data_IF_911089374818
#
_entry.id   IF_911089374818
#
_cell.length_a   1.000
_cell.length_b   1.000
_cell.length_c   1.000
_cell.angle_alpha   90.00
_cell.angle_beta   90.00
_cell.angle_gamma   90.00
#
_symmetry.space_group_name_H-M   'P 1'
#
loop_
_entity.id
_entity.type
_entity.pdbx_description
1 polymer ?
#
# COMPACT_ATOMS: atom_id res chain seq x y z
N UNK A 1 39.96 -86.13 8.65
CA UNK A 1 39.83 -84.69 9.27
C UNK A 1 39.34 -83.21 8.50
N UNK A 2 39.04 -83.32 7.49
CA UNK A 2 38.85 -82.31 6.90
C UNK A 2 37.25 -81.88 6.41
N UNK A 3 36.75 -82.36 7.02
CA UNK A 3 34.73 -82.03 6.47
C UNK A 3 33.98 -81.12 7.59
N UNK A 4 35.28 -81.28 8.72
CA UNK A 4 34.29 -80.25 9.91
C UNK A 4 34.53 -78.55 9.66
N UNK A 5 35.23 -78.39 8.91
CA UNK A 5 35.65 -76.90 8.59
C UNK A 5 34.61 -75.92 7.37
N UNK A 6 34.25 -76.96 6.68
CA UNK A 6 33.18 -76.62 5.49
C UNK A 6 31.79 -76.13 6.35
N UNK A 7 31.68 -76.90 7.27
CA UNK A 7 30.10 -76.32 8.15
C UNK A 7 30.02 -74.88 8.66
N UNK A 8 31.05 -74.62 9.32
CA UNK A 8 31.67 -73.72 10.26
C UNK A 8 31.48 -72.44 9.20
N UNK A 9 32.20 -72.55 7.86
CA UNK A 9 32.25 -71.16 6.90
C UNK A 9 30.51 -71.27 6.40
N UNK A 10 30.37 -72.00 6.38
CA UNK A 10 28.56 -71.99 5.79
C UNK A 10 27.65 -71.56 6.59
N UNK A 11 27.97 -71.58 8.14
CA UNK A 11 26.71 -70.60 9.25
C UNK A 11 27.52 -69.59 9.32
N UNK A 12 28.33 -69.04 9.09
CA UNK A 12 29.06 -67.88 8.89
C UNK A 12 28.55 -66.86 8.32
N UNK A 13 28.46 -67.34 7.12
CA UNK A 13 27.71 -66.63 5.86
C UNK A 13 25.69 -66.10 6.31
N UNK A 14 25.45 -67.06 7.12
CA UNK A 14 23.67 -67.68 7.19
C UNK A 14 23.96 -65.88 9.05
N UNK A 15 24.69 -66.15 9.22
CA UNK A 15 24.24 -65.02 10.90
C UNK A 15 24.54 -63.56 10.99
N UNK A 16 26.05 -63.48 9.24
CA UNK A 16 25.75 -61.88 9.00
C UNK A 16 24.88 -61.37 7.71
N UNK A 17 24.01 -62.79 7.05
CA UNK A 17 23.01 -61.99 6.23
C UNK A 17 21.65 -60.80 7.26
N UNK A 18 21.22 -61.31 8.29
CA UNK A 18 20.25 -60.51 8.74
C UNK A 18 20.52 -58.80 9.22
N UNK A 19 21.63 -58.79 9.50
CA UNK A 19 22.22 -56.94 10.13
C UNK A 19 21.81 -56.40 8.58
N UNK A 20 22.07 -56.90 7.48
CA UNK A 20 22.15 -56.36 6.28
C UNK A 20 20.89 -55.83 5.95
N UNK A 21 20.32 -57.11 5.64
CA UNK A 21 18.71 -56.82 5.27
C UNK A 21 17.77 -55.79 6.20
N UNK A 22 18.10 -55.52 7.44
CA UNK A 22 17.94 -54.39 8.40
C UNK A 22 18.14 -53.17 7.81
N UNK A 23 20.14 -53.28 7.48
CA UNK A 23 19.81 -51.72 7.02
C UNK A 23 19.63 -51.72 5.85
N UNK A 24 19.23 -52.34 4.54
CA UNK A 24 18.61 -52.24 3.54
C UNK A 24 16.70 -51.47 3.58
N UNK A 25 16.35 -52.26 4.45
CA UNK A 25 14.79 -51.83 4.51
C UNK A 25 15.07 -50.54 5.40
N UNK A 26 15.99 -50.09 6.07
CA UNK A 26 15.70 -49.04 6.91
C UNK A 26 16.47 -47.30 6.03
N UNK A 27 16.98 -48.11 4.63
CA UNK A 27 17.72 -46.91 4.28
C UNK A 27 16.28 -46.82 3.03
N UNK A 28 16.22 -47.85 2.20
CA UNK A 28 14.74 -47.38 1.59
C UNK A 28 13.48 -46.39 1.99
N UNK A 29 13.07 -47.16 3.35
CA UNK A 29 12.72 -46.18 4.20
C UNK A 29 12.29 -45.07 4.63
N UNK A 30 13.93 -44.95 4.98
CA UNK A 30 14.30 -43.29 5.01
C UNK A 30 14.54 -42.35 3.97
N UNK A 31 14.69 -42.77 2.77
CA UNK A 31 14.44 -42.61 1.37
C UNK A 31 12.91 -42.33 0.94
N UNK A 32 12.24 -43.10 1.33
CA UNK A 32 10.65 -42.83 1.31
C UNK A 32 9.99 -41.63 2.21
N UNK A 33 10.46 -42.03 3.43
CA UNK A 33 10.06 -40.92 4.53
C UNK A 33 10.51 -39.64 3.79
N UNK A 34 11.85 -39.20 3.66
CA UNK A 34 12.43 -38.26 2.79
C UNK A 34 11.57 -37.44 1.50
N UNK A 35 11.36 -38.68 0.74
CA UNK A 35 10.25 -38.26 -0.41
C UNK A 35 8.81 -37.49 -0.22
N UNK A 36 8.46 -38.21 1.42
CA UNK A 36 7.05 -38.11 1.71
C UNK A 36 6.82 -36.43 2.81
N UNK A 37 8.09 -36.33 3.01
CA UNK A 37 7.88 -35.12 4.36
C UNK A 37 8.86 -34.04 3.12
N UNK A 38 9.08 -33.89 1.86
CA UNK A 38 9.67 -33.11 1.03
C UNK A 38 8.38 -32.70 -0.32
N UNK A 39 7.12 -33.48 0.26
CA UNK A 39 5.77 -33.07 -1.34
C UNK A 39 4.95 -32.25 -0.73
N UNK A 40 4.99 -31.35 0.37
CA UNK A 40 4.09 -30.57 0.95
C UNK A 40 4.61 -29.26 -0.04
N UNK A 41 3.31 -28.39 -0.85
CA UNK A 41 4.04 -27.51 -1.83
C UNK A 41 5.08 -26.67 -1.56
N UNK A 42 4.86 -25.97 -0.10
CA UNK A 42 6.00 -24.96 0.50
C UNK A 42 7.55 -25.49 0.14
N UNK A 43 7.38 -27.07 0.64
CA UNK A 43 8.45 -27.73 0.63
C UNK A 43 9.25 -28.45 -0.55
N UNK A 44 8.66 -28.79 -1.56
CA UNK A 44 8.39 -29.00 -2.59
C UNK A 44 9.56 -27.96 -3.38
N UNK A 45 8.54 -26.69 -3.62
CA UNK A 45 9.66 -25.33 -4.51
C UNK A 45 11.02 -25.17 -3.69
N UNK A 46 10.76 -25.20 -2.36
CA UNK A 46 12.36 -25.17 -1.69
C UNK A 46 13.46 -26.46 -1.98
N UNK A 47 12.44 -27.52 -2.13
CA UNK A 47 13.52 -28.76 -2.36
C UNK A 47 14.05 -29.07 -3.63
N UNK A 48 13.40 -28.23 -4.49
CA UNK A 48 13.77 -27.86 -6.25
C UNK A 48 14.62 -27.06 -5.92
N UNK A 49 14.36 -25.57 -5.30
CA UNK A 49 15.61 -24.67 -5.21
C UNK A 49 17.38 -25.10 -4.65
N UNK A 50 16.58 -25.88 -3.48
CA UNK A 50 17.85 -26.24 -2.79
C UNK A 50 18.78 -27.74 -3.08
N UNK A 51 18.43 -27.94 -4.66
CA UNK A 51 18.39 -29.43 -5.25
C UNK A 51 18.66 -30.72 -4.26
N UNK A 52 17.89 -30.86 -3.58
CA UNK A 52 17.61 -31.88 -2.76
C UNK A 52 16.72 -33.04 -3.61
N UNK A 53 16.19 -32.91 -4.09
CA UNK A 53 15.61 -34.01 -5.02
C UNK A 53 16.32 -34.63 -6.37
N UNK A 54 17.46 -33.53 -6.86
CA UNK A 54 18.59 -34.01 -7.26
C UNK A 54 19.14 -35.26 -6.31
N UNK A 55 19.23 -34.61 -4.73
CA UNK A 55 20.30 -35.62 -4.24
C UNK A 55 20.00 -36.78 -3.55
N UNK A 56 18.13 -36.82 -3.75
CA UNK A 56 17.61 -38.06 -3.66
C UNK A 56 17.60 -39.10 -4.88
N UNK A 57 17.05 -38.49 -5.71
CA UNK A 57 17.30 -38.86 -7.07
C UNK A 57 19.29 -39.71 -7.37
N UNK A 58 19.94 -38.81 -7.31
CA UNK A 58 21.40 -39.54 -7.37
C UNK A 58 21.61 -40.23 -5.95
N UNK A 59 20.81 -40.78 -4.58
CA UNK A 59 21.02 -41.23 -3.92
C UNK A 59 20.09 -42.60 -3.95
N UNK A 60 19.05 -42.65 -5.23
CA UNK A 60 18.43 -43.88 -5.48
C UNK A 60 19.27 -44.48 -6.50
N UNK A 61 19.90 -43.52 -7.33
CA UNK A 61 20.73 -44.57 -8.44
C UNK A 61 21.80 -45.26 -7.66
N UNK A 62 22.51 -44.30 -6.49
CA UNK A 62 23.69 -44.49 -5.87
C UNK A 62 23.10 -46.05 -5.10
N UNK A 63 22.03 -46.30 -4.44
CA UNK A 63 21.85 -47.57 -3.86
C UNK A 63 21.43 -48.55 -4.37
N UNK A 64 21.07 -48.39 -5.77
CA UNK A 64 20.76 -49.64 -6.80
C UNK A 64 21.87 -50.08 -6.85
N UNK A 65 22.82 -49.48 -7.32
CA UNK A 65 24.81 -50.01 -7.78
C UNK A 65 25.18 -50.92 -6.49
N UNK A 66 24.41 -50.06 -5.19
CA UNK A 66 25.34 -50.64 -4.18
C UNK A 66 24.76 -52.15 -3.45
N UNK A 67 22.95 -52.38 -3.99
CA UNK A 67 22.43 -53.47 -3.76
C UNK A 67 23.40 -54.59 -4.70
N UNK A 68 23.35 -54.24 -5.61
CA UNK A 68 24.33 -54.95 -6.70
C UNK A 68 25.90 -55.41 -6.05
N UNK A 69 26.36 -54.45 -5.65
CA UNK A 69 27.35 -55.05 -5.18
C UNK A 69 27.13 -56.16 -3.76
N UNK A 70 26.79 -55.37 -3.15
CA UNK A 70 26.31 -56.25 -1.90
C UNK A 70 26.21 -57.79 -2.21
N UNK A 71 25.60 -58.43 -3.14
CA UNK A 71 25.13 -59.72 -3.86
C UNK A 71 27.12 -60.32 -4.02
N UNK A 72 28.22 -59.62 -4.05
CA UNK A 72 29.45 -60.21 -4.28
C UNK A 72 30.32 -60.33 -2.57
N UNK A 73 30.82 -62.22 -2.67
CA UNK A 73 31.71 -61.69 -1.63
C UNK A 73 32.42 -60.80 -1.29
N UNK A 74 32.50 -60.66 0.44
CA UNK A 74 34.05 -59.66 0.57
C UNK A 74 33.18 -58.03 0.63
N UNK A 75 32.18 -58.08 -0.14
CA UNK A 75 32.22 -56.64 -0.13
C UNK A 75 31.34 -55.43 0.51
N UNK A 76 30.94 -56.57 2.07
CA UNK A 76 29.67 -55.91 2.70
C UNK A 76 30.55 -54.41 3.54
N UNK A 77 31.75 -54.79 4.00
CA UNK A 77 31.86 -53.67 4.43
C UNK A 77 31.90 -52.18 3.74
N UNK A 78 32.60 -52.40 2.94
CA UNK A 78 32.56 -51.34 1.21
C UNK A 78 30.68 -50.87 1.29
N UNK A 79 30.47 -51.36 0.93
CA UNK A 79 28.93 -51.39 0.90
C UNK A 79 28.20 -50.39 2.35
N UNK A 80 28.70 -51.01 3.49
CA UNK A 80 28.02 -50.52 4.90
C UNK A 80 28.79 -48.63 4.72
N UNK A 81 30.00 -48.81 4.51
CA UNK A 81 30.60 -47.26 4.33
C UNK A 81 29.97 -46.67 3.71
N UNK A 82 29.86 -47.08 2.39
CA UNK A 82 29.78 -46.62 1.44
C UNK A 82 27.82 -46.08 1.23
N UNK A 83 27.29 -46.66 2.01
CA UNK A 83 25.48 -46.63 2.54
C UNK A 83 25.59 -45.35 3.34
N UNK A 84 26.57 -45.56 4.88
CA UNK A 84 26.76 -44.44 5.59
C UNK A 84 26.93 -42.98 5.15
N UNK A 85 28.06 -43.08 4.11
CA UNK A 85 28.70 -42.27 3.82
C UNK A 85 26.95 -41.70 2.55
N UNK A 86 26.29 -41.97 2.37
CA UNK A 86 24.93 -41.41 1.36
C UNK A 86 24.09 -41.62 2.46
N UNK A 87 23.68 -42.05 3.20
CA UNK A 87 23.20 -41.15 4.69
C UNK A 87 23.12 -39.54 4.92
N UNK A 88 24.75 -39.72 5.16
CA UNK A 88 24.96 -38.22 5.81
C UNK A 88 24.63 -36.76 4.19
N UNK A 89 24.36 -37.56 3.07
CA UNK A 89 24.21 -36.71 1.87
C UNK A 89 22.65 -36.88 1.94
N UNK A 90 21.99 -37.10 2.65
CA UNK A 90 19.97 -37.20 2.48
C UNK A 90 19.37 -36.26 3.63
N UNK A 91 18.89 -35.29 2.81
CA UNK A 91 18.63 -34.51 4.37
C UNK A 91 16.76 -35.37 5.04
N UNK A 92 17.00 -35.19 5.62
CA UNK A 92 15.51 -35.76 6.91
C UNK A 92 14.79 -34.41 6.84
N UNK A 93 14.28 -33.52 7.07
CA UNK A 93 13.27 -32.79 7.16
C UNK A 93 14.13 -31.08 6.57
N UNK A 94 13.03 -30.35 6.06
CA UNK A 94 13.44 -29.11 6.04
C UNK A 94 12.48 -28.63 6.46
N UNK A 95 12.47 -27.14 7.62
CA UNK A 95 11.54 -26.31 8.34
C UNK A 95 12.06 -25.16 7.87
N UNK A 96 11.06 -23.93 7.80
CA UNK A 96 11.13 -22.82 7.70
C UNK A 96 11.31 -21.85 8.89
N UNK A 97 12.21 -21.32 9.31
CA UNK A 97 12.73 -20.40 10.64
C UNK A 97 11.92 -18.99 10.59
N UNK A 98 12.10 -18.73 9.06
CA UNK A 98 11.58 -17.15 8.79
C UNK A 98 11.23 -16.90 7.84
N UNK A 99 10.52 -15.48 7.36
CA UNK A 99 10.49 -15.29 5.93
C UNK A 99 10.51 -13.74 6.00
N UNK A 100 10.96 -13.04 5.16
CA UNK A 100 10.87 -11.58 5.03
C UNK A 100 10.65 -11.26 3.48
N UNK A 101 9.57 -10.47 3.09
CA UNK A 101 9.28 -9.92 2.05
C UNK A 101 9.40 -8.37 1.58
N UNK A 102 10.03 -8.24 1.01
CA UNK A 102 10.22 -6.52 0.43
C UNK A 102 10.23 -6.25 -0.69
N UNK A 103 10.31 -5.56 -1.10
CA UNK A 103 10.17 -4.59 -2.45
C UNK A 103 11.08 -3.63 -2.65
N UNK A 104 12.16 -3.86 -3.51
CA UNK A 104 13.88 -3.63 -3.38
C UNK A 104 13.67 -2.33 -4.45
N UNK A 105 13.97 -0.86 -3.56
CA UNK A 105 13.97 -0.12 -4.18
C UNK A 105 15.90 0.27 -3.88
N UNK A 106 16.31 -0.01 -5.31
CA UNK A 106 17.75 0.14 -5.59
C UNK A 106 18.25 2.08 -5.39
N UNK A 107 18.90 2.10 -4.30
CA UNK A 107 18.96 3.37 -4.17
C UNK A 107 20.20 3.75 -5.45
N UNK A 108 19.64 5.27 -6.05
CA UNK A 108 20.56 5.92 -7.75
C UNK A 108 22.01 6.27 -6.69
N UNK A 109 22.53 5.75 -5.82
CA UNK A 109 24.19 6.20 -5.92
C UNK A 109 24.82 4.68 -5.77
N UNK A 110 24.00 3.49 -5.63
CA UNK A 110 24.59 2.00 -5.92
C UNK A 110 24.42 1.92 -7.87
N UNK A 111 23.67 2.31 -8.20
CA UNK A 111 24.27 2.81 -9.44
C UNK A 111 24.68 3.18 -10.44
N UNK A 112 24.89 4.28 -10.06
CA UNK A 112 26.17 5.02 -10.22
C UNK A 112 27.38 4.71 -9.52
N UNK A 113 27.87 4.30 -8.89
CA UNK A 113 29.53 3.63 -8.38
C UNK A 113 29.41 2.28 -9.78
N UNK A 114 28.50 1.38 -9.93
CA UNK A 114 28.98 0.04 -10.37
C UNK A 114 28.47 0.80 -12.27
N UNK A 115 27.63 1.55 -12.47
CA UNK A 115 27.92 1.60 -14.06
C UNK A 115 27.91 3.46 -14.58
N UNK A 116 28.39 3.66 -14.22
CA UNK A 116 29.33 5.29 -14.38
C UNK A 116 28.81 5.48 -16.02
N UNK A 117 29.12 4.85 -16.65
CA UNK A 117 28.68 5.28 -18.26
C UNK A 117 27.25 5.09 -18.41
N UNK A 118 26.21 4.59 -17.78
CA UNK A 118 24.99 3.64 -17.77
C UNK A 118 23.98 4.06 -16.86
N UNK A 119 24.38 4.74 -15.72
CA UNK A 119 23.73 4.82 -14.75
C UNK A 119 21.95 5.72 -14.94
N UNK A 120 21.73 6.30 -16.16
CA UNK A 120 21.06 7.42 -15.87
C UNK A 120 19.84 5.74 -16.83
N UNK A 121 20.51 5.19 -17.88
CA UNK A 121 19.62 4.40 -18.69
C UNK A 121 19.52 3.20 -17.64
N UNK A 122 20.32 2.75 -16.76
CA UNK A 122 19.91 1.88 -15.57
C UNK A 122 18.76 1.88 -14.45
N UNK A 123 18.85 3.69 -14.22
CA UNK A 123 18.01 4.50 -13.50
C UNK A 123 16.17 4.23 -13.87
N UNK A 124 15.94 5.08 -15.46
CA UNK A 124 15.00 4.34 -16.07
C UNK A 124 14.73 3.51 -16.35
N UNK A 125 15.80 2.24 -16.55
CA UNK A 125 15.05 0.48 -16.70
C UNK A 125 14.46 -0.05 -14.78
N UNK A 126 15.25 0.66 -14.38
CA UNK A 126 14.58 0.31 -12.57
C UNK A 126 13.16 0.90 -12.64
N UNK A 127 13.19 2.19 -12.92
CA UNK A 127 11.42 2.55 -13.05
C UNK A 127 10.46 2.10 -14.11
N UNK A 128 10.58 1.16 -14.82
CA UNK A 128 9.95 0.12 -15.36
C UNK A 128 10.14 -0.73 -14.93
N UNK A 129 10.41 -1.64 -13.77
CA UNK A 129 10.35 -2.79 -13.33
C UNK A 129 10.03 -2.76 -12.33
N UNK A 130 9.26 -4.16 -11.80
CA UNK A 130 8.93 -4.06 -10.59
C UNK A 130 9.69 -5.16 -10.09
N UNK A 131 9.82 -5.36 -8.93
CA UNK A 131 10.80 -6.43 -7.74
C UNK A 131 10.17 -6.81 -6.62
N UNK A 132 9.87 -8.13 -6.66
CA UNK A 132 9.74 -8.62 -5.19
C UNK A 132 10.06 -9.36 -4.66
N UNK A 133 11.28 -9.28 -3.83
CA UNK A 133 11.96 -9.69 -3.52
C UNK A 133 11.36 -10.91 -1.65
N UNK A 134 11.90 -12.27 -1.94
CA UNK A 134 11.09 -12.60 -0.86
C UNK A 134 12.30 -13.87 -0.21
N UNK A 135 12.61 -13.72 0.96
CA UNK A 135 13.85 -14.40 1.92
C UNK A 135 12.97 -15.41 2.94
N UNK A 136 13.64 -16.59 2.89
CA UNK A 136 13.55 -17.56 3.35
C UNK A 136 14.83 -18.03 4.14
N UNK A 137 14.46 -17.88 5.24
CA UNK A 137 15.76 -18.91 6.25
C UNK A 137 14.92 -20.30 6.39
N UNK A 138 15.54 -21.31 6.26
CA UNK A 138 15.60 -22.57 6.05
C UNK A 138 16.55 -23.13 7.20
N UNK A 139 16.06 -24.33 7.70
CA UNK A 139 16.80 -25.36 8.34
C UNK A 139 16.91 -26.85 7.79
N UNK A 140 17.49 -27.13 7.76
CA UNK A 140 17.61 -28.34 7.04
C UNK A 140 18.35 -29.35 7.80
N UNK A 141 17.91 -30.40 8.15
CA UNK A 141 18.35 -31.34 9.50
C UNK A 141 18.42 -32.82 8.61
N UNK A 142 20.09 -33.33 8.33
CA UNK A 142 19.91 -34.30 7.86
C UNK A 142 19.92 -35.53 8.80
N UNK A 143 20.43 -36.78 8.16
CA UNK A 143 19.90 -38.05 8.65
C UNK A 143 20.87 -38.88 9.80
N UNK A 144 22.59 -37.65 9.56
CA UNK A 144 23.24 -37.78 11.07
C UNK A 144 23.14 -36.90 11.99
N UNK A 145 22.17 -36.49 11.96
CA UNK A 145 21.63 -35.18 12.83
C UNK A 145 22.61 -33.51 12.81
N UNK A 146 23.48 -33.88 11.69
CA UNK A 146 23.81 -32.16 11.48
C UNK A 146 22.72 -31.54 11.00
N UNK A 147 23.15 -30.40 11.40
CA UNK A 147 21.90 -29.27 10.91
C UNK A 147 22.53 -28.02 10.41
N UNK A 148 22.01 -27.66 9.50
CA UNK A 148 22.87 -26.37 8.64
C UNK A 148 21.38 -25.64 8.77
N UNK A 149 21.66 -23.76 8.58
CA UNK A 149 20.82 -23.08 8.40
C UNK A 149 21.21 -22.08 6.88
N UNK A 150 20.34 -22.13 5.72
CA UNK A 150 20.08 -21.59 4.74
C UNK A 150 19.29 -20.25 4.47
N UNK A 151 19.97 -18.83 3.71
CA UNK A 151 18.85 -18.42 3.22
C UNK A 151 18.54 -18.59 1.96
N UNK A 152 17.14 -18.76 1.71
CA UNK A 152 16.50 -18.94 0.43
C UNK A 152 16.31 -17.88 -0.36
N UNK A 153 16.93 -17.12 -1.31
CA UNK A 153 16.16 -15.58 -2.18
C UNK A 153 15.50 -16.14 -3.49
N UNK A 154 14.19 -15.48 -3.50
CA UNK A 154 13.46 -15.92 -4.28
C UNK A 154 13.28 -14.84 -4.72
N UNK A 155 12.84 -14.24 -6.25
CA UNK A 155 12.69 -12.83 -6.77
C UNK A 155 11.98 -13.37 -7.77
N UNK A 156 10.52 -12.54 -7.70
CA UNK A 156 9.57 -12.20 -9.02
C UNK A 156 9.89 -10.91 -9.39
N UNK A 157 9.94 -10.86 -10.58
CA UNK A 157 9.89 -9.17 -11.18
C UNK A 157 9.08 -9.40 -12.14
N UNK A 158 8.72 -8.18 -13.04
CA UNK A 158 7.96 -7.76 -14.27
C UNK A 158 8.17 -6.84 -14.88
N UNK A 159 8.29 -6.59 -16.31
CA UNK A 159 8.98 -4.92 -17.15
C UNK A 159 7.21 -4.53 -17.42
N UNK A 160 7.08 -3.19 -17.26
CA UNK A 160 6.28 -2.49 -18.02
C UNK A 160 6.01 -2.38 -19.54
N UNK A 161 7.31 -2.73 -20.17
CA UNK A 161 7.32 -2.62 -21.82
C UNK A 161 8.59 -4.64 -22.24
N UNK A 162 7.65 -4.64 -23.52
CA UNK A 162 8.67 -5.37 -24.32
C UNK A 162 9.76 -4.75 -24.50
N UNK A 163 11.16 -6.06 -24.33
CA UNK A 163 11.85 -5.72 -24.09
C UNK A 163 12.98 -7.01 -24.79
N UNK A 164 13.77 -6.79 -25.82
CA UNK A 164 14.52 -7.98 -26.45
C UNK A 164 15.55 -8.86 -25.43
N UNK A 165 15.64 -8.52 -24.48
CA UNK A 165 16.73 -8.48 -23.60
C UNK A 165 16.84 -8.25 -22.34
N UNK A 166 16.83 -8.21 -21.07
CA UNK A 166 16.98 -7.78 -19.63
C UNK A 166 18.12 -8.61 -19.19
N UNK A 167 19.10 -7.96 -18.68
CA UNK A 167 20.28 -8.37 -18.05
C UNK A 167 20.34 -7.94 -16.40
N UNK A 168 20.19 -9.03 -15.48
CA UNK A 168 19.49 -8.82 -14.01
C UNK A 168 21.12 -8.67 -13.76
N UNK A 169 21.26 -7.84 -12.63
CA UNK A 169 22.40 -7.67 -11.84
C UNK A 169 22.34 -7.61 -10.10
N UNK A 170 22.56 -8.58 -9.74
CA UNK A 170 22.08 -8.72 -7.93
C UNK A 170 23.20 -8.22 -7.51
N UNK A 171 23.64 -7.44 -6.78
CA UNK A 171 24.58 -6.92 -5.76
C UNK A 171 24.50 -7.56 -4.77
N UNK A 172 25.22 -8.53 -4.01
CA UNK A 172 25.15 -8.83 -2.64
C UNK A 172 26.29 -8.13 -1.69
N UNK A 173 25.68 -8.04 -0.10
CA UNK A 173 26.40 -7.77 0.62
C UNK A 173 27.92 -8.34 0.64
N UNK A 174 29.44 -7.38 1.08
CA UNK A 174 30.17 -7.98 1.13
C UNK A 174 30.58 -9.50 1.55
N UNK A 175 31.02 -10.41 1.06
CA UNK A 175 31.17 -11.90 1.44
C UNK A 175 32.17 -11.68 2.60
N UNK A 176 31.51 -12.17 3.97
CA UNK A 176 32.07 -12.93 4.88
C UNK A 176 32.37 -14.30 4.70
N UNK A 177 33.52 -14.27 3.76
CA UNK A 177 34.38 -15.32 3.24
C UNK A 177 33.67 -17.02 2.91
N UNK A 178 32.38 -17.36 3.00
CA UNK A 178 31.67 -17.94 2.53
C UNK A 178 29.96 -18.14 1.82
N UNK A 179 30.15 -17.24 0.65
CA UNK A 179 29.25 -16.98 -0.16
C UNK A 179 28.85 -18.31 -1.21
N UNK A 180 28.51 -19.76 -0.76
CA UNK A 180 28.12 -20.43 -1.61
C UNK A 180 27.10 -20.34 -2.47
N UNK A 181 27.20 -20.32 -3.56
CA UNK A 181 25.79 -19.25 -4.59
C UNK A 181 25.70 -20.88 -5.10
N UNK A 182 24.66 -21.27 -5.63
CA UNK A 182 23.92 -22.26 -6.11
C UNK A 182 23.32 -21.36 -7.36
N UNK A 183 23.52 -21.08 -8.26
CA UNK A 183 22.77 -20.64 -9.34
C UNK A 183 21.76 -21.76 -10.06
N UNK A 184 20.38 -21.66 -9.88
CA UNK A 184 19.39 -22.53 -11.15
C UNK A 184 19.67 -21.74 -12.73
N UNK A 185 19.82 -20.05 -12.53
CA UNK A 185 19.43 -19.51 -14.02
C UNK A 185 20.40 -18.07 -14.01
N UNK A 186 21.51 -18.33 -12.65
CA UNK A 186 22.45 -16.78 -12.63
C UNK A 186 23.86 -17.29 -13.23
N UNK A 187 24.63 -16.80 -13.70
CA UNK A 187 25.72 -16.57 -14.01
C UNK A 187 26.69 -15.99 -12.83
N UNK A 188 27.18 -16.55 -12.03
CA UNK A 188 28.75 -15.86 -11.46
C UNK A 188 29.45 -15.08 -12.51
N UNK A 189 29.71 -13.32 -11.33
CA UNK A 189 30.53 -12.59 -12.41
C UNK A 189 31.69 -12.27 -11.27
N UNK A 190 30.80 -12.23 -9.80
CA UNK A 190 32.73 -12.49 -8.84
C UNK A 190 31.51 -12.12 -7.55
N UNK A 191 32.44 -12.55 -6.40
CA UNK A 191 32.27 -12.32 -5.32
C UNK A 191 30.75 -11.83 -4.64
N UNK A 192 30.20 -10.71 -5.34
CA UNK A 192 29.38 -9.73 -4.93
C UNK A 192 28.30 -10.01 -5.84
N UNK A 193 28.18 -10.88 -7.07
CA UNK A 193 27.40 -10.16 -8.44
C UNK A 193 27.02 -11.50 -9.27
N UNK A 194 26.00 -11.56 -9.12
CA UNK A 194 25.24 -12.42 -10.17
C UNK A 194 24.55 -11.96 -11.34
N UNK A 195 24.72 -12.31 -12.15
CA UNK A 195 23.87 -12.05 -13.15
C UNK A 195 23.23 -13.01 -13.92
N UNK A 196 21.77 -12.40 -14.24
CA UNK A 196 21.04 -13.51 -14.99
C UNK A 196 20.70 -12.81 -16.73
N UNK A 197 20.06 -13.41 -17.18
CA UNK A 197 19.95 -12.64 -18.33
C UNK A 197 18.35 -13.18 -18.61
N UNK A 198 17.83 -12.59 -19.24
CA UNK A 198 16.34 -13.29 -19.59
C UNK A 198 16.21 -12.49 -21.00
N UNK A 199 15.59 -13.54 -22.00
CA UNK A 199 15.67 -12.86 -23.09
C UNK A 199 14.52 -14.09 -23.89
N UNK A 200 13.68 -13.66 -24.69
CA UNK A 200 12.57 -11.98 -24.41
C UNK A 200 11.99 -11.63 -23.48
N UNK A 201 11.72 -10.68 -23.44
CA UNK A 201 11.10 -10.24 -22.09
C UNK A 201 9.64 -9.70 -22.86
N UNK A 202 8.68 -10.26 -22.16
CA UNK A 202 7.16 -9.21 -22.13
C UNK A 202 6.87 -8.41 -21.46
N UNK A 203 5.91 -7.45 -21.71
CA UNK A 203 5.47 -6.74 -20.86
C UNK A 203 4.34 -6.58 -20.05
N UNK A 204 4.62 -6.86 -18.47
CA UNK A 204 3.66 -7.62 -17.39
C UNK A 204 3.85 -9.00 -17.58
N UNK A 205 4.67 -9.87 -18.04
CA UNK A 205 4.92 -11.11 -17.84
C UNK A 205 5.46 -11.42 -16.81
N UNK A 206 5.52 -12.05 -15.58
CA UNK A 206 6.23 -12.60 -14.22
C UNK A 206 7.12 -13.48 -14.56
N UNK A 207 8.22 -12.82 -13.99
CA UNK A 207 9.61 -14.12 -14.27
C UNK A 207 10.02 -14.23 -12.86
N UNK A 208 10.67 -15.29 -12.90
CA UNK A 208 11.16 -15.58 -11.30
C UNK A 208 12.72 -16.27 -11.54
N UNK A 209 14.03 -16.10 -9.65
CA UNK A 209 14.97 -16.86 -10.39
C UNK A 209 14.96 -17.02 -8.89
N UNK A 210 16.19 -17.72 -8.36
CA UNK A 210 16.61 -18.13 -6.93
C UNK A 210 17.94 -18.49 -6.69
N UNK A 211 18.27 -17.98 -5.52
CA UNK A 211 19.40 -18.55 -5.02
C UNK A 211 19.71 -18.61 -3.82
N UNK A 212 20.74 -19.41 -3.86
CA UNK A 212 20.97 -19.90 -1.88
C UNK A 212 22.34 -18.81 -1.64
N UNK A 213 21.74 -18.17 -0.03
CA UNK A 213 23.24 -17.77 0.75
C UNK A 213 23.06 -18.51 1.61
N UNK A 214 24.44 -19.14 1.66
CA UNK A 214 25.00 -20.54 3.33
C UNK A 214 25.42 -19.28 4.68
N UNK A 215 23.88 -18.30 4.53
CA UNK A 215 24.06 -17.83 5.82
C UNK A 215 22.74 -18.09 6.60
N UNK A 216 22.39 -17.86 8.16
CA UNK A 216 21.58 -17.94 8.87
C UNK A 216 21.36 -16.21 9.20
N UNK A 217 20.64 -15.31 7.96
CA UNK A 217 20.74 -13.98 8.22
C UNK A 217 19.40 -13.33 7.29
N UNK A 218 18.30 -13.35 7.78
CA UNK A 218 16.84 -12.71 7.09
C UNK A 218 17.48 -11.12 6.66
N UNK A 219 18.22 -10.49 7.54
CA UNK A 219 18.10 -9.11 7.22
C UNK A 219 19.33 -8.63 6.25
N UNK A 220 20.04 -9.82 5.61
CA UNK A 220 20.46 -9.93 4.14
C UNK A 220 19.60 -9.05 3.01
N UNK A 221 18.15 -9.54 3.49
CA UNK A 221 16.98 -9.15 2.70
C UNK A 221 17.55 -7.76 2.07
N UNK A 222 17.74 -7.01 3.22
CA UNK A 222 17.53 -5.14 3.23
C UNK A 222 18.89 -4.65 2.29
N UNK A 223 19.70 -5.66 2.59
CA UNK A 223 21.39 -5.27 1.61
C UNK A 223 21.77 -6.31 0.75
N UNK A 224 20.67 -6.46 -0.38
CA UNK A 224 20.52 -7.19 -1.52
C UNK A 224 19.91 -6.10 -2.96
N UNK A 225 20.75 -5.75 -3.40
CA UNK A 225 20.12 -4.60 -4.59
C UNK A 225 19.99 -5.57 -5.95
N UNK A 226 18.91 -5.48 -6.69
CA UNK A 226 18.37 -5.75 -8.10
C UNK A 226 18.51 -4.81 -9.31
N UNK A 227 19.86 -5.13 -9.84
CA UNK A 227 19.81 -4.07 -10.49
C UNK A 227 18.90 -4.53 -12.35
N UNK A 228 18.25 -4.18 -12.67
CA UNK A 228 17.99 -4.48 -14.39
C UNK A 228 18.42 -3.26 -15.47
N UNK A 229 19.04 -3.78 -16.63
CA UNK A 229 19.92 -3.49 -17.26
C UNK A 229 19.30 -4.10 -18.67
N UNK A 230 18.80 -3.09 -19.60
CA UNK A 230 18.23 -3.42 -20.86
C UNK A 230 18.97 -3.46 -21.92
N UNK A 231 19.11 -4.77 -22.23
CA UNK A 231 20.25 -4.31 -23.89
C UNK A 231 19.30 -3.77 -25.20
N UNK A 232 20.32 -3.13 -25.41
CA UNK A 232 19.55 -2.72 -27.02
C UNK A 232 18.76 -1.59 -26.46
N UNK A 233 18.54 -1.15 -25.37
CA UNK A 233 17.53 -0.22 -25.72
C UNK A 233 17.44 1.35 -26.59
N UNK A 234 16.75 2.25 -26.47
CA UNK A 234 16.88 3.06 -27.15
C UNK A 234 18.12 4.13 -26.66
N UNK A 235 19.18 4.07 -27.47
CA UNK A 235 20.19 5.04 -26.85
C UNK A 235 19.25 5.94 -26.48
N UNK A 236 19.18 6.88 -25.10
CA UNK A 236 19.28 8.29 -24.45
C UNK A 236 20.14 8.78 -25.31
N UNK A 237 19.38 9.73 -26.10
CA UNK A 237 20.31 10.89 -26.96
C UNK A 237 20.54 11.67 -25.75
N UNK A 238 21.67 12.02 -25.94
CA UNK A 238 22.73 12.73 -25.04
C UNK A 238 21.82 13.89 -23.92
N UNK A 239 21.51 13.78 -23.03
CA UNK A 239 20.77 15.01 -22.25
C UNK A 239 21.83 15.15 -21.63
N UNK A 240 21.91 16.82 -21.89
CA UNK A 240 22.99 17.68 -21.38
C UNK A 240 22.40 19.26 -20.67
N UNK A 241 22.48 18.80 -19.10
CA UNK A 241 22.32 20.17 -18.41
C UNK A 241 22.87 21.44 -19.27
N UNK A 242 21.87 22.26 -19.07
CA UNK A 242 22.22 23.75 -19.72
C UNK A 242 21.27 23.94 -20.99
N UNK A 243 20.65 23.06 -21.31
CA UNK A 243 19.16 23.77 -22.22
C UNK A 243 17.84 24.34 -21.82
N UNK A 244 18.13 24.53 -20.83
CA UNK A 244 17.22 25.35 -20.12
C UNK A 244 15.33 24.45 -19.72
N UNK A 245 15.69 23.29 -20.12
CA UNK A 245 15.00 22.64 -20.03
C UNK A 245 14.99 21.01 -19.11
N UNK A 246 14.12 21.22 -17.89
CA UNK A 246 14.28 20.32 -16.84
C UNK A 246 13.54 19.15 -17.80
N UNK A 247 14.14 18.01 -18.20
CA UNK A 247 13.43 16.78 -18.45
C UNK A 247 13.70 15.72 -17.53
N UNK A 248 12.27 15.68 -17.02
CA UNK A 248 11.96 14.08 -16.00
C UNK A 248 11.44 12.67 -16.93
N UNK A 249 12.81 11.93 -16.18
CA UNK A 249 12.98 12.05 -14.85
C UNK A 249 15.11 12.29 -15.39
N UNK A 250 15.30 12.60 -16.13
CA UNK A 250 16.66 12.07 -15.97
C UNK A 250 17.74 13.80 -15.54
N UNK A 251 16.71 14.43 -15.23
CA UNK A 251 17.25 16.12 -14.86
C UNK A 251 16.16 16.67 -13.91
N UNK A 252 16.93 16.60 -12.70
CA UNK A 252 16.19 17.02 -11.40
C UNK A 252 17.19 18.36 -11.07
N UNK A 253 16.62 18.81 -9.30
CA UNK A 253 17.11 19.83 -9.18
C UNK A 253 18.75 19.47 -8.01
N UNK A 254 19.24 18.02 -8.56
CA UNK A 254 20.17 17.86 -7.25
C UNK A 254 21.10 17.98 -8.59
N UNK A 255 20.80 17.27 -9.64
CA UNK A 255 21.72 16.46 -11.08
C UNK A 255 21.66 18.13 -12.26
N UNK A 256 20.73 18.44 -12.47
CA UNK A 256 20.68 19.64 -13.34
C UNK A 256 19.61 20.99 -12.57
N UNK A 257 20.84 21.37 -11.46
CA UNK A 257 20.02 22.09 -10.84
C UNK A 257 19.18 23.58 -11.41
N UNK A 258 20.45 24.13 -12.48
CA UNK A 258 20.15 25.68 -13.65
C UNK A 258 18.88 25.28 -14.33
N UNK A 259 18.15 23.82 -14.59
CA UNK A 259 17.71 24.03 -16.11
C UNK A 259 16.04 23.74 -14.52
N UNK A 260 16.34 22.71 -13.63
CA UNK A 260 15.26 22.50 -12.86
C UNK A 260 15.03 23.39 -11.89
N UNK A 261 15.39 24.34 -11.71
CA UNK A 261 15.18 25.61 -10.92
C UNK A 261 13.68 26.77 -11.65
N UNK A 262 14.02 26.52 -12.48
CA UNK A 262 12.96 27.76 -13.28
C UNK A 262 11.63 27.15 -13.25
N UNK A 263 11.52 25.43 -13.23
CA UNK A 263 9.95 25.05 -13.31
C UNK A 263 9.12 25.22 -11.91
N UNK A 264 9.90 25.65 -10.69
CA UNK A 264 9.14 25.44 -9.53
C UNK A 264 8.93 26.75 -9.61
N UNK A 265 9.56 27.76 -9.67
CA UNK A 265 8.63 29.46 -9.41
C UNK A 265 7.27 29.42 -10.24
N UNK A 266 7.30 28.84 -11.68
CA UNK A 266 5.96 29.11 -12.63
C UNK A 266 4.87 28.20 -11.95
N UNK A 267 5.20 27.22 -10.95
CA UNK A 267 4.18 26.08 -10.40
C UNK A 267 3.42 27.04 -9.23
N UNK A 268 4.16 27.63 -8.55
CA UNK A 268 3.54 28.26 -6.94
C UNK A 268 2.93 29.32 -7.34
N UNK A 269 2.94 30.02 -8.58
CA UNK A 269 1.76 31.20 -9.55
C UNK A 269 0.61 30.49 -9.70
N UNK A 270 0.57 29.54 -10.44
CA UNK A 270 -0.48 29.18 -10.56
C UNK A 270 -1.41 28.34 -9.65
N UNK A 271 -0.82 27.88 -8.17
CA UNK A 271 -1.27 27.85 -6.74
C UNK A 271 -1.97 29.04 -6.40
N UNK A 272 -1.51 30.23 -6.45
CA UNK A 272 -1.73 31.11 -5.64
C UNK A 272 -2.87 31.77 -6.42
N UNK A 273 -2.73 31.65 -7.58
CA UNK A 273 -4.19 31.79 -8.62
C UNK A 273 -5.40 31.20 -8.62
N UNK A 274 -5.03 29.65 -8.55
CA UNK A 274 -6.09 28.77 -7.86
C UNK A 274 -7.22 29.63 -6.91
N UNK A 275 -5.66 29.03 -5.91
CA UNK A 275 -6.29 29.47 -4.03
C UNK A 275 -7.03 31.00 -4.21
N UNK A 276 -6.92 31.63 -5.13
CA UNK A 276 -7.43 32.92 -4.92
C UNK A 276 -9.00 32.75 -5.44
N UNK A 277 -8.62 32.06 -6.67
CA UNK A 277 -10.14 32.06 -7.67
C UNK A 277 -11.20 31.31 -6.88
N UNK A 278 -10.63 30.05 -6.23
CA UNK A 278 -11.67 29.39 -4.99
C UNK A 278 -11.88 30.22 -4.04
N UNK A 279 -11.28 30.67 -3.57
CA UNK A 279 -11.31 31.96 -2.41
C UNK A 279 -12.45 32.52 -2.91
N UNK A 280 -12.69 33.25 -3.84
CA UNK A 280 -13.25 34.66 -4.17
C UNK A 280 -14.86 33.62 -4.37
N UNK A 281 -14.66 32.50 -5.30
CA UNK A 281 -15.63 31.52 -5.19
C UNK A 281 -16.37 31.69 -4.32
N UNK A 282 -15.60 30.95 -3.08
CA UNK A 282 -16.14 29.84 -1.93
C UNK A 282 -16.94 31.47 -1.08
N UNK A 283 -15.98 32.68 -0.96
CA UNK A 283 -16.93 33.97 -0.54
C UNK A 283 -18.12 34.39 -1.38
N UNK A 284 -17.99 34.11 -2.53
CA UNK A 284 -19.70 34.46 -3.27
C UNK A 284 -20.40 32.98 -3.30
N UNK A 285 -20.13 31.89 -2.88
CA UNK A 285 -21.22 30.60 -2.62
C UNK A 285 -21.28 30.91 -1.46
N UNK A 286 -20.77 31.12 -0.25
CA UNK A 286 -21.40 31.08 1.27
C UNK A 286 -21.99 32.69 1.20
N UNK A 287 -21.61 33.44 0.72
CA UNK A 287 -23.09 34.80 1.16
C UNK A 287 -24.09 34.59 0.02
N UNK A 288 -23.91 34.22 -0.90
CA UNK A 288 -25.50 33.83 -2.03
C UNK A 288 -26.31 32.82 -1.32
N UNK A 289 -25.29 31.75 -0.87
CA UNK A 289 -26.16 30.33 -0.69
C UNK A 289 -26.60 30.37 0.99
N UNK A 290 -25.81 31.26 1.88
CA UNK A 290 -25.82 31.06 3.66
C UNK A 290 -25.77 32.14 4.08
N UNK A 291 -25.92 33.48 3.25
CA UNK A 291 -26.16 34.99 3.56
C UNK A 291 -27.21 35.58 3.52
N UNK A 292 -27.07 37.02 4.08
CA UNK A 292 -28.39 37.83 4.19
C UNK A 292 -28.98 38.24 2.40
N UNK A 293 -28.33 37.80 1.28
CA UNK A 293 -29.07 37.51 -0.02
C UNK A 293 -29.60 36.05 -0.07
N UNK A 294 -30.01 35.35 0.43
CA UNK A 294 -30.55 33.91 0.19
C UNK A 294 -31.22 34.47 -1.22
N UNK A 295 -31.20 33.78 -1.85
CA UNK A 295 -31.88 33.94 -3.61
C UNK A 295 -32.75 33.28 -3.63
N UNK A 296 -32.99 31.75 -2.60
CA UNK A 296 -33.82 31.28 -2.44
C UNK A 296 -35.53 32.16 -2.22
N UNK A 297 -35.12 33.14 -1.51
CA UNK A 297 -36.53 34.23 -1.20
C UNK A 297 -36.74 34.86 -2.69
N UNK A 298 -36.10 35.63 -3.36
CA UNK A 298 -36.00 36.31 -4.72
C UNK A 298 -36.16 35.25 -6.00
N UNK A 299 -36.42 34.37 -5.70
CA UNK A 299 -36.85 33.16 -6.68
C UNK A 299 -38.43 32.12 -6.21
N UNK A 300 -38.13 32.18 -4.62
CA UNK A 300 -39.58 31.29 -4.33
C UNK A 300 -40.26 32.35 -4.53
N UNK A 301 -41.45 31.96 -5.54
CA UNK A 301 -42.61 32.42 -6.15
C UNK A 301 -43.65 32.09 -4.93
N UNK A 302 -44.35 33.04 -4.63
CA UNK A 302 -45.55 33.22 -3.96
C UNK A 302 -46.16 31.84 -4.58
N UNK A 303 -47.11 31.20 -3.40
CA UNK A 303 -47.94 30.35 -3.68
C UNK A 303 -49.38 31.02 -4.17
N UNK A 304 -49.65 32.00 -3.90
CA UNK A 304 -50.77 32.96 -4.36
C UNK A 304 -50.57 33.51 -5.84
N UNK A 305 -51.72 33.57 -6.41
CA UNK A 305 -52.08 33.98 -7.51
C UNK A 305 -51.59 35.49 -7.97
N UNK A 306 -52.18 36.25 -6.59
CA UNK A 306 -52.07 37.93 -6.22
C UNK A 306 -51.31 38.40 -5.38
N UNK A 307 -51.08 39.40 -5.13
CA UNK A 307 -50.77 39.84 -3.79
C UNK A 307 -51.78 40.08 -3.03
N UNK A 308 -52.69 40.68 -3.74
CA UNK A 308 -54.32 40.87 -3.10
C UNK A 308 -54.71 39.69 -2.45
N UNK A 309 -54.59 38.67 -2.80
CA UNK A 309 -55.40 37.20 -2.11
C UNK A 309 -54.25 37.78 -0.92
N UNK A 310 -52.99 36.98 -1.02
CA UNK A 310 -51.93 37.02 -0.03
C UNK A 310 -52.31 38.22 1.47
N UNK A 311 -52.19 39.34 0.67
CA UNK A 311 -52.53 40.65 1.65
C UNK A 311 -53.97 40.22 2.59
N UNK A 312 -55.29 39.64 1.95
CA UNK A 312 -56.02 39.48 2.24
C UNK A 312 -56.25 37.97 3.28
N UNK A 313 -55.22 36.98 3.20
CA UNK A 313 -54.57 36.23 4.27
C UNK A 313 -54.05 36.24 5.77
N UNK A 314 -53.08 37.11 4.97
CA UNK A 314 -52.12 37.89 5.79
C UNK A 314 -52.92 39.00 7.09
N UNK A 315 -53.65 39.69 6.59
CA UNK A 315 -54.69 40.60 7.41
C UNK A 315 -55.53 39.51 8.20
N UNK A 316 -56.30 38.33 7.48
CA UNK A 316 -57.21 37.58 8.44
C UNK A 316 -56.20 37.25 9.30
N UNK A 317 -55.43 36.60 9.46
CA UNK A 317 -54.36 36.01 10.29
C UNK A 317 -53.87 36.94 11.07
N UNK A 318 -53.58 37.70 10.69
CA UNK A 318 -52.91 39.05 11.58
C UNK A 318 -54.39 39.86 12.26
N UNK A 319 -55.28 39.80 12.45
CA UNK A 319 -56.55 40.16 12.91
C UNK A 319 -56.68 39.21 14.14
N UNK A 320 -56.65 37.62 13.20
CA UNK A 320 -56.81 36.44 14.53
C UNK A 320 -56.02 36.24 15.49
N UNK A 321 -54.46 36.99 15.34
CA UNK A 321 -53.89 36.45 16.12
C UNK A 321 -53.68 38.02 17.51
N UNK A 322 -54.29 38.51 17.04
CA UNK A 322 -54.87 40.19 17.87
C UNK A 322 -55.37 39.88 18.24
N UNK A 323 -56.39 38.98 18.45
CA UNK A 323 -57.35 38.11 19.15
C UNK A 323 -57.25 37.30 19.74
N UNK A 324 -56.15 37.11 20.16
CA UNK A 324 -55.32 36.13 20.71
C UNK A 324 -56.42 34.72 20.45
N UNK A 325 -56.48 34.42 18.82
CA UNK A 325 -56.84 33.08 17.96
C UNK A 325 -55.68 32.25 18.17
N UNK A 326 -55.39 31.32 18.22
CA UNK A 326 -54.50 30.33 18.15
C UNK A 326 -54.29 29.88 16.94
N UNK A 327 -53.02 30.00 15.80
CA UNK A 327 -53.11 29.17 15.00
C UNK A 327 -53.33 27.68 14.62
N UNK A 328 -53.49 27.11 15.44
CA UNK A 328 -54.72 25.82 15.55
C UNK A 328 -55.77 25.66 15.14
N UNK A 329 -56.65 27.14 15.54
CA UNK A 329 -57.52 27.37 15.02
C UNK A 329 -58.32 27.94 13.85
N UNK A 330 -57.41 29.28 13.47
CA UNK A 330 -56.70 30.06 12.11
C UNK A 330 -56.96 29.23 10.66
N UNK A 331 -56.04 28.49 11.39
CA UNK A 331 -55.81 27.38 9.91
C UNK A 331 -56.63 26.69 9.44
N UNK A 332 -57.10 26.19 9.99
CA UNK A 332 -58.69 24.86 9.49
C UNK A 332 -59.32 26.40 8.81
N UNK A 333 -59.44 27.14 9.52
CA UNK A 333 -60.76 28.25 8.99
C UNK A 333 -60.69 28.44 7.43
N UNK A 334 -59.12 28.83 7.05
CA UNK A 334 -58.50 29.62 6.07
C UNK A 334 -58.34 28.32 4.93
N UNK A 335 -58.19 27.54 5.37
CA UNK A 335 -58.23 25.71 4.59
C UNK A 335 -59.72 25.27 4.31
N UNK A 336 -60.60 25.38 5.06
CA UNK A 336 -62.30 25.75 4.83
C UNK A 336 -62.88 26.44 4.39
N UNK A 337 -61.97 27.93 3.80
CA UNK A 337 -62.31 29.10 2.80
C UNK A 337 -61.52 28.66 1.85
N UNK A 338 -60.74 27.96 1.12
CA UNK A 338 -60.06 27.45 0.00
C UNK A 338 -58.80 27.60 -0.30
N UNK A 339 -58.33 27.68 0.99
CA UNK A 339 -56.82 28.01 1.01
C UNK A 339 -55.96 27.29 1.39
N UNK A 340 -54.97 26.61 0.46
CA UNK A 340 -53.82 25.32 0.36
C UNK A 340 -53.60 26.23 1.59
N UNK A 341 -52.83 24.83 2.50
CA UNK A 341 -52.05 24.57 3.55
C UNK A 341 -50.86 25.33 2.72
N UNK A 342 -50.25 25.51 1.91
CA UNK A 342 -49.55 25.85 1.45
C UNK A 342 -49.34 27.46 1.80
N UNK A 343 -50.43 28.04 0.49
CA UNK A 343 -50.38 29.50 1.37
C UNK A 343 -50.34 30.16 2.54
N UNK A 344 -51.02 29.22 3.59
CA UNK A 344 -51.44 29.22 4.81
C UNK A 344 -49.86 29.64 5.52
N UNK A 345 -49.30 28.22 5.40
CA UNK A 345 -48.08 28.43 5.84
C UNK A 345 -47.16 29.59 5.55
N UNK A 346 -47.15 29.72 3.87
CA UNK A 346 -46.23 31.43 3.55
C UNK A 346 -46.80 32.34 4.04
N UNK A 347 -48.39 32.74 4.38
CA UNK A 347 -48.55 34.05 5.15
C UNK A 347 -48.57 34.20 6.47
N UNK A 348 -48.16 32.84 6.94
CA UNK A 348 -47.62 32.85 8.66
C UNK A 348 -46.22 33.25 9.00
N UNK A 349 -45.35 32.94 7.61
CA UNK A 349 -43.96 33.23 7.54
C UNK A 349 -43.69 34.82 7.27
N UNK A 350 -44.34 35.47 6.24
CA UNK A 350 -44.74 36.65 6.16
C UNK A 350 -44.69 37.47 6.77
N UNK A 351 -45.89 37.02 7.96
CA UNK A 351 -46.23 37.72 8.95
C UNK A 351 -44.72 37.74 10.07
N UNK A 352 -44.71 36.69 10.36
CA UNK A 352 -43.18 36.47 10.97
C UNK A 352 -42.57 37.25 10.78
N UNK A 353 -41.81 37.51 9.09
CA UNK A 353 -41.24 38.23 9.01
C UNK A 353 -40.95 39.80 8.87
N UNK A 354 -42.65 40.17 8.55
CA UNK A 354 -42.72 41.69 8.74
C UNK A 354 -42.42 42.36 10.16
N UNK A 355 -43.05 41.04 11.39
CA UNK A 355 -42.48 42.01 12.51
C UNK A 355 -41.27 41.50 13.22
N UNK A 356 -40.26 40.49 12.42
CA UNK A 356 -38.73 40.06 12.96
C UNK A 356 -38.09 41.92 12.20
N UNK A 357 -38.62 42.09 11.13
CA UNK A 357 -37.98 43.10 10.04
C UNK A 357 -38.48 44.64 10.84
N UNK A 358 -40.03 44.84 11.32
CA UNK A 358 -40.27 46.37 12.58
C UNK A 358 -39.81 46.01 13.79
N UNK A 359 -39.61 44.92 14.22
CA UNK A 359 -38.74 44.81 15.99
C UNK A 359 -37.56 45.71 15.04
N UNK A 360 -36.50 44.98 14.58
CA UNK A 360 -35.23 45.24 13.91
C UNK A 360 -35.04 46.35 13.44
N UNK A 361 -36.02 46.83 12.88
CA UNK A 361 -35.46 48.79 12.81
C UNK A 361 -36.41 49.52 14.11
N UNK A 362 -36.78 48.99 14.86
CA UNK A 362 -37.21 49.92 15.72
C UNK A 362 -36.20 49.93 16.66
N UNK A 363 -34.94 48.96 16.63
CA UNK A 363 -34.02 48.99 17.31
C UNK A 363 -33.51 50.13 17.76
N UNK A 364 -32.65 50.08 19.21
CA UNK A 364 -32.52 51.35 20.02
C UNK A 364 -31.44 52.18 19.36
N UNK A 365 -31.43 53.42 19.44
CA UNK A 365 -30.27 54.41 19.07
C UNK A 365 -29.67 54.59 20.50
N UNK A 366 -28.35 54.97 20.08
CA UNK A 366 -27.42 55.49 21.18
C UNK A 366 -27.94 56.37 22.00
N UNK A 367 -28.61 57.19 22.04
CA UNK A 367 -28.80 58.10 22.88
C UNK A 367 -29.95 57.41 23.81
N UNK A 368 -30.48 56.39 23.45
CA UNK A 368 -31.25 55.23 24.39
C UNK A 368 -30.51 54.80 25.43
N UNK A 369 -31.37 54.77 26.80
CA UNK A 369 -30.49 54.11 27.59
C UNK A 369 -30.33 52.50 27.72
N UNK A 370 -28.92 51.98 28.65
CA UNK A 370 -28.63 50.69 28.07
C UNK A 370 -29.66 49.11 28.64
N UNK A 371 -30.82 49.66 29.44
CA UNK A 371 -32.21 48.85 29.60
C UNK A 371 -33.09 48.37 28.01
N UNK A 372 -33.18 49.80 27.20
CA UNK A 372 -33.61 49.39 25.83
C UNK A 372 -33.44 48.46 24.80
N UNK A 373 -31.59 48.56 25.11
CA UNK A 373 -30.96 47.30 24.48
C UNK A 373 -31.18 46.07 24.74
N UNK A 374 -30.96 45.66 25.94
CA UNK A 374 -31.15 44.52 26.84
C UNK A 374 -32.83 44.40 26.22
N UNK A 375 -33.68 45.03 26.69
CA UNK A 375 -34.90 44.69 26.44
C UNK A 375 -35.20 44.13 24.67
N UNK A 376 -34.73 44.94 24.10
CA UNK A 376 -34.95 44.65 22.74
C UNK A 376 -33.94 43.57 22.02
N UNK A 377 -32.93 42.95 22.62
CA UNK A 377 -31.72 41.68 22.09
C UNK A 377 -32.65 40.90 23.27
N UNK A 378 -33.81 40.86 24.16
CA UNK A 378 -33.95 39.84 24.99
C UNK A 378 -35.72 39.13 24.30
N UNK A 379 -36.30 40.22 23.55
CA UNK A 379 -37.52 40.22 22.22
C UNK A 379 -37.04 39.95 21.02
N UNK A 380 -35.97 40.21 20.79
CA UNK A 380 -35.31 39.21 19.44
C UNK A 380 -35.13 38.12 19.81
N UNK A 381 -34.41 37.60 20.91
CA UNK A 381 -34.37 36.26 21.03
C UNK A 381 -35.84 35.20 21.21
N UNK A 382 -36.54 35.96 22.04
CA UNK A 382 -37.99 35.59 22.20
C UNK A 382 -38.72 35.16 20.54
N UNK A 383 -38.56 35.99 19.77
CA UNK A 383 -38.70 36.28 17.98
C UNK A 383 -37.81 35.07 17.22
N UNK A 384 -36.54 34.17 17.97
CA UNK A 384 -35.63 33.50 17.29
C UNK A 384 -35.03 34.18 16.38
N UNK A 385 -34.80 35.36 16.29
CA UNK A 385 -33.89 36.02 15.80
C UNK A 385 -31.93 36.18 16.10
N UNK A 386 -31.22 35.58 15.06
CA UNK A 386 -30.00 35.22 15.43
C UNK A 386 -29.04 36.89 15.77
N UNK A 387 -28.31 36.33 16.79
CA UNK A 387 -27.49 37.23 17.08
C UNK A 387 -26.96 38.17 16.51
N UNK A 388 -25.99 37.44 15.26
CA UNK A 388 -25.56 38.18 14.57
C UNK A 388 -26.43 39.12 13.60
N UNK A 389 -27.42 39.15 13.58
CA UNK A 389 -28.35 40.14 13.01
C UNK A 389 -28.63 41.38 14.18
N UNK A 390 -29.18 40.63 14.94
CA UNK A 390 -29.05 41.91 16.37
C UNK A 390 -28.11 42.87 16.38
N UNK A 391 -27.30 42.13 16.58
CA UNK A 391 -25.36 43.14 16.58
C UNK A 391 -25.70 43.97 15.54
N UNK A 392 -25.96 43.46 14.19
CA UNK A 392 -26.11 43.97 12.72
C UNK A 392 -27.04 45.52 12.96
N UNK A 393 -27.99 45.10 13.55
CA UNK A 393 -29.14 46.52 13.68
C UNK A 393 -28.67 47.08 14.44
N UNK A 394 -27.66 47.54 15.91
CA UNK A 394 -27.69 47.96 16.53
C UNK A 394 -26.61 48.78 16.18
N UNK A 395 -25.62 48.23 15.83
CA UNK A 395 -24.43 48.83 14.45
C UNK A 395 -24.77 50.24 14.13
N UNK A 396 -25.57 49.66 13.01
CA UNK A 396 -26.44 50.88 12.13
C UNK A 396 -27.58 51.52 13.03
N UNK A 397 -27.52 51.63 13.81
CA UNK A 397 -28.16 52.70 14.91
C UNK A 397 -26.94 53.32 15.52
N UNK A 398 -25.85 52.84 15.35
CA UNK A 398 -25.01 53.87 15.90
C UNK A 398 -23.96 53.13 17.33
N UNK A 399 -24.48 52.18 17.50
CA UNK A 399 -24.00 51.29 19.20
C UNK A 399 -22.78 50.58 18.52
N UNK A 400 -21.37 50.58 19.49
CA UNK A 400 -20.13 50.33 18.93
C UNK A 400 -20.24 48.98 19.85
N UNK A 401 -19.20 48.11 19.41
CA UNK A 401 -19.12 46.78 19.34
C UNK A 401 -18.93 46.47 20.73
N UNK A 402 -18.45 46.67 21.58
CA UNK A 402 -18.02 47.04 22.77
C UNK A 402 -19.30 46.99 23.47
N UNK A 403 -19.82 47.79 23.05
CA UNK A 403 -21.20 48.45 24.20
C UNK A 403 -22.27 47.10 23.86
N UNK A 404 -22.51 46.47 22.72
CA UNK A 404 -23.08 46.05 22.38
C UNK A 404 -22.53 44.53 22.94
N UNK A 405 -21.33 43.95 22.74
CA UNK A 405 -20.96 42.53 23.22
C UNK A 405 -21.07 42.83 24.83
N UNK A 406 -21.24 44.12 25.64
CA UNK A 406 -21.25 43.73 27.24
C UNK A 406 -22.46 43.52 27.72
N UNK A 407 -23.96 43.76 26.78
CA UNK A 407 -24.66 43.58 27.02
C UNK A 407 -24.79 41.93 26.70
N UNK A 408 -25.06 41.40 25.41
CA UNK A 408 -24.69 40.02 25.21
C UNK A 408 -24.07 39.04 26.22
N UNK A 409 -22.96 39.28 26.72
CA UNK A 409 -22.53 38.80 28.20
C UNK A 409 -23.10 38.13 29.35
N UNK A 410 -24.18 39.02 29.56
CA UNK A 410 -24.84 39.38 30.49
C UNK A 410 -26.19 38.44 30.16
#
# INVERSE_FOLDING_TARGET
>A
MKRKVIVAVLFIMLLSAPVFALTQVEVEQKILETDNNLRTVQQHELSEILNLNGQTTFARAQLQTLLQRLAQPGQAAVVEAQLNALRAQLPRSIEVLGKVKDKVVVPVNVVSERFADKSNEVAINQGKGEINLEATLVKITWFDSHEEQKTVIQKIWSYTEDAKRITIYEILPKPTQKNKIIPMQVLYVNDQTLKAVQEPVKAGEKYSFSYIIERNDLSLADTIYTILVQEGGPTIEEYSCGDGICTVPFEDNIVCPADCQSSSKKKITWVIIIALLTGVAGIFYFNFYRGKGDFRRLTAKSPFTSKKDLKQVVDFISWGIKKEITKQKITPLLIKKGWTKKQVTYAYEEIEWEERKVLLDTAPKTSDPLDNVRNFITECRKKGIEETTVRAALIRKGWHKEQISSVFSK
#
